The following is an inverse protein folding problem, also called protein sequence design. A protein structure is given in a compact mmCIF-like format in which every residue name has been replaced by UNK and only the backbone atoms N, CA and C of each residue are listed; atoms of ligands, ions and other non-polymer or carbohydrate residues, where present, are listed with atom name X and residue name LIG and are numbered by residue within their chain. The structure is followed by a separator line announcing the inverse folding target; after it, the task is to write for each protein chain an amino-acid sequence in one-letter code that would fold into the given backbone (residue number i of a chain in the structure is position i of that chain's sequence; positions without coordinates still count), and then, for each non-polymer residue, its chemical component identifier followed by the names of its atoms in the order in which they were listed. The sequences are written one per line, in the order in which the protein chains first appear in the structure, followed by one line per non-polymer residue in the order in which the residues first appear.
data_IF_555038871121
#
_entry.id   IF_555038871121
#
_cell.length_a   1.000
_cell.length_b   1.000
_cell.length_c   1.000
_cell.angle_alpha   90.00
_cell.angle_beta   90.00
_cell.angle_gamma   90.00
#
_symmetry.space_group_name_H-M   'P 1'
#
loop_
_entity.id
_entity.type
_entity.pdbx_description
1 polymer ?
#
# COMPACT_ATOMS: atom_id res chain seq x y z
N UNK A 1 -1.63 -3.72 -7.83
CA UNK A 1 -0.68 -4.06 -6.41
C UNK A 1 -1.07 -3.03 -5.39
N UNK A 2 -1.55 -3.98 -4.48
CA UNK A 2 -2.53 -3.15 -3.50
C UNK A 2 -1.81 -3.82 -1.59
N UNK A 3 -1.17 -3.26 -1.07
CA UNK A 3 -0.96 -3.64 -0.13
C UNK A 3 -1.88 -4.20 1.23
N UNK A 4 -2.74 -3.44 0.95
CA UNK A 4 -4.49 -4.01 1.47
C UNK A 4 -5.84 -3.56 1.23
N UNK A 5 -6.50 -4.38 1.42
CA UNK A 5 -8.27 -4.67 0.63
C UNK A 5 -8.27 -2.53 0.95
N UNK A 6 -9.12 -2.16 0.43
CA UNK A 6 -10.15 -1.16 0.39
C UNK A 6 -10.88 -1.46 1.43
N UNK A 7 -11.03 -0.75 2.29
CA UNK A 7 -12.35 -0.04 3.35
C UNK A 7 -13.26 -0.07 2.97
N UNK A 8 -14.67 -0.70 2.82
CA UNK A 8 -15.28 0.03 1.52
C UNK A 8 -16.86 0.26 2.92
N UNK A 9 -17.22 1.16 2.79
CA UNK A 9 -18.36 1.59 3.22
C UNK A 9 -20.05 0.96 2.46
N UNK A 10 -20.89 1.31 2.83
CA UNK A 10 -22.56 1.20 2.28
C UNK A 10 -23.29 2.41 2.09
N UNK A 11 -23.33 3.30 1.24
CA UNK A 11 -24.37 4.30 1.22
C UNK A 11 -25.51 3.90 0.98
N UNK A 12 -26.53 3.82 1.99
CA UNK A 12 -27.69 3.42 1.98
C UNK A 12 -28.54 4.43 1.20
N UNK A 13 -28.15 5.29 0.68
CA UNK A 13 -28.95 6.05 -0.37
C UNK A 13 -29.05 6.00 -1.69
N UNK A 14 -27.94 5.34 -2.06
CA UNK A 14 -27.67 4.38 -3.45
C UNK A 14 -27.50 3.07 -3.48
N UNK A 15 -28.16 2.55 -2.30
CA UNK A 15 -27.78 1.18 -1.96
C UNK A 15 -26.74 0.63 -2.63
N UNK A 16 -25.08 1.33 -2.63
CA UNK A 16 -24.07 0.74 -2.98
C UNK A 16 -22.88 0.75 -2.12
N UNK A 17 -21.83 0.08 -2.47
CA UNK A 17 -20.71 0.58 -1.53
C UNK A 17 -19.73 1.44 -2.16
N UNK A 18 -19.04 2.20 -0.88
CA UNK A 18 -18.47 3.56 -1.45
C UNK A 18 -16.79 2.79 -0.86
N UNK A 19 -16.04 3.83 -2.22
CA UNK A 19 -16.66 4.00 -3.33
C UNK A 19 -17.25 3.33 -4.73
N UNK A 20 -17.84 3.59 -5.19
CA UNK A 20 -18.85 2.76 -6.40
C UNK A 20 -18.30 3.80 -7.77
N UNK A 21 -18.29 2.38 -8.92
CA UNK A 21 -18.04 3.22 -9.93
C UNK A 21 -18.93 2.54 -11.05
N UNK A 22 -19.95 4.03 -11.77
CA UNK A 22 -20.95 3.46 -12.68
C UNK A 22 -21.95 1.96 -11.88
N UNK A 23 -22.22 3.30 -10.71
CA UNK A 23 -23.19 2.16 -9.64
C UNK A 23 -22.78 0.71 -9.73
N UNK A 24 -21.90 0.19 -9.85
CA UNK A 24 -21.33 -0.79 -9.42
C UNK A 24 -19.79 -0.67 -8.56
N UNK A 25 -19.83 -1.42 -7.29
CA UNK A 25 -18.69 -1.23 -6.04
C UNK A 25 -18.15 -2.91 -6.00
N UNK A 26 -17.16 -2.83 -5.84
CA UNK A 26 -16.47 -3.90 -5.09
C UNK A 26 -15.44 -3.15 -4.35
N UNK A 27 -14.47 -4.44 -3.49
CA UNK A 27 -13.51 -4.24 -2.65
C UNK A 27 -12.36 -3.80 -3.61
N UNK A 28 -11.87 -2.54 -3.78
CA UNK A 28 -10.75 -1.91 -4.75
C UNK A 28 -9.45 -2.67 -3.87
N UNK A 29 -8.74 -2.35 -3.87
CA UNK A 29 -6.95 -1.49 -3.32
C UNK A 29 -7.14 -0.57 -2.60
N UNK A 30 -6.67 -0.48 -1.60
CA UNK A 30 -6.07 0.61 -0.74
C UNK A 30 -4.97 0.81 -1.19
N UNK A 31 -4.13 2.20 -2.09
CA UNK A 31 -3.09 2.63 -2.40
C UNK A 31 -2.45 4.16 -2.12
N UNK A 32 -1.29 4.50 -2.52
CA UNK A 32 -1.11 5.71 -2.19
C UNK A 32 -0.34 6.22 -0.91
N UNK A 33 -0.24 7.37 -0.16
CA UNK A 33 0.21 7.77 0.42
C UNK A 33 -0.91 7.35 2.43
N UNK A 34 -1.52 7.55 1.67
CA UNK A 34 -2.79 7.15 2.97
C UNK A 34 -1.89 5.63 3.61
N UNK A 35 -1.86 4.61 2.83
CA UNK A 35 -1.52 2.84 3.27
C UNK A 35 -0.25 3.02 3.54
N UNK A 36 0.96 3.93 3.71
CA UNK A 36 2.20 4.08 4.35
C UNK A 36 2.48 3.56 5.29
N UNK A 37 1.91 4.45 6.68
CA UNK A 37 2.40 4.04 7.75
C UNK A 37 1.72 2.36 8.26
N UNK A 38 0.78 1.52 7.46
CA UNK A 38 0.41 0.18 7.40
C UNK A 38 1.39 -0.63 6.81
N UNK A 39 1.39 -0.65 5.64
CA UNK A 39 2.65 -1.19 4.61
C UNK A 39 3.82 -1.33 5.53
N UNK A 40 4.53 0.14 5.99
CA UNK A 40 5.80 -0.10 6.68
C UNK A 40 5.73 -0.88 8.24
N UNK A 41 4.44 -1.15 9.16
CA UNK A 41 4.00 -2.12 9.92
C UNK A 41 4.25 -3.22 9.17
N UNK A 42 3.62 -3.52 8.32
CA UNK A 42 3.86 -5.24 7.90
C UNK A 42 5.74 -5.45 7.74
N UNK A 43 5.83 -4.30 7.35
CA UNK A 43 7.50 -4.62 6.59
C UNK A 43 8.08 -4.83 7.89
N UNK A 44 8.29 -4.12 8.88
CA UNK A 44 8.56 -4.22 10.13
C UNK A 44 8.84 -5.53 10.65
N UNK A 45 6.53 -6.17 11.03
CA UNK A 45 6.53 -7.14 11.49
C UNK A 45 7.30 -8.56 10.89
N UNK A 46 7.58 -8.61 9.17
CA UNK A 46 8.11 -9.30 8.52
C UNK A 46 9.91 -9.42 8.34
N UNK A 47 10.58 -8.45 9.02
CA UNK A 47 11.36 -8.70 9.19
C UNK A 47 11.93 -8.75 10.26
N UNK A 48 11.11 -8.95 11.37
CA UNK A 48 11.42 -9.01 13.16
C UNK A 48 11.18 -10.99 13.16
N UNK A 49 10.13 -11.18 12.26
CA UNK A 49 9.56 -12.65 12.52
C UNK A 49 10.48 -13.44 12.47
N UNK A 50 11.01 -14.36 13.54
CA UNK A 50 12.03 -15.70 13.29
C UNK A 50 11.58 -16.09 12.39
N UNK A 51 10.49 -16.40 11.79
CA UNK A 51 10.46 -17.90 10.51
C UNK A 51 10.27 -17.37 9.18
N UNK A 52 10.45 -15.88 9.03
CA UNK A 52 10.91 -15.09 7.70
C UNK A 52 12.06 -14.29 7.77
N UNK A 53 13.36 -14.64 8.98
CA UNK A 53 14.55 -14.27 9.27
C UNK A 53 15.16 -14.29 7.78
N UNK A 54 16.10 -13.47 7.34
CA UNK A 54 17.19 -13.36 6.42
C UNK A 54 16.40 -13.42 5.17
N UNK A 55 15.63 -13.61 4.96
CA UNK A 55 14.25 -13.70 2.97
C UNK A 55 14.80 -12.57 2.90
N UNK A 56 14.54 -12.11 1.61
CA UNK A 56 14.59 -11.09 1.28
C UNK A 56 13.15 -10.06 1.18
N UNK A 57 13.04 -9.29 1.80
CA UNK A 57 12.19 -8.57 1.44
C UNK A 57 11.69 -7.30 0.51
N UNK A 58 10.31 -6.96 0.32
CA UNK A 58 10.29 -6.15 -1.37
C UNK A 58 9.27 -5.34 -0.46
N UNK A 59 9.38 -4.21 -0.27
CA UNK A 59 8.71 -2.77 0.31
C UNK A 59 7.68 -2.36 -0.84
N UNK A 60 6.32 -2.22 -0.20
CA UNK A 60 5.57 -1.55 -1.34
C UNK A 60 4.43 -0.85 -0.27
N UNK A 61 4.05 0.60 -0.73
CA UNK A 61 2.89 1.32 -0.25
C UNK A 61 3.01 2.53 0.06
N UNK A 62 2.48 3.19 -0.66
CA UNK A 62 2.21 5.01 -0.53
C UNK A 62 3.71 5.45 -0.65
N UNK A 63 4.80 4.91 -1.01
CA UNK A 63 6.19 5.59 -1.71
C UNK A 63 6.20 7.13 -2.46
N UNK A 64 6.52 7.62 -2.22
CA UNK A 64 6.19 9.04 -3.07
C UNK A 64 7.38 9.95 -2.93
N UNK A 65 8.22 9.64 -2.11
CA UNK A 65 9.78 10.16 -2.19
C UNK A 65 10.88 9.38 -2.01
N UNK A 66 12.33 9.75 -2.09
CA UNK A 66 13.42 8.80 -1.72
C UNK A 66 13.54 8.36 -0.32
N UNK A 67 12.96 9.87 0.73
CA UNK A 67 12.92 9.80 1.83
C UNK A 67 12.29 8.36 2.51
N UNK A 68 10.40 8.06 2.15
CA UNK A 68 9.31 6.90 2.52
C UNK A 68 10.46 5.73 1.63
N UNK A 69 11.04 5.85 0.74
CA UNK A 69 12.34 4.81 0.11
C UNK A 69 12.95 4.34 1.49
N UNK A 70 13.93 5.31 1.73
CA UNK A 70 14.71 4.97 2.78
C UNK A 70 14.29 4.78 3.93
N UNK A 71 13.05 5.13 4.41
CA UNK A 71 12.05 4.72 5.85
C UNK A 71 11.94 2.89 5.43
N UNK A 72 11.32 2.48 4.81
CA UNK A 72 11.18 1.24 4.27
C UNK A 72 12.75 0.47 4.23
N UNK A 73 13.62 0.91 3.80
CA UNK A 73 14.71 0.13 3.38
C UNK A 73 15.33 0.36 5.15
N UNK A 74 15.31 0.82 5.94
CA UNK A 74 15.58 1.39 7.35
C UNK A 74 15.12 -0.04 8.69
N UNK A 75 13.38 -0.24 7.76
CA UNK A 75 12.49 -1.41 8.08
C UNK A 75 12.75 -3.09 7.79
N UNK A 76 13.94 -3.13 6.98
CA UNK A 76 14.24 -3.87 6.58
C UNK A 76 14.47 -4.74 5.20
N UNK A 77 13.53 -3.49 4.30
CA UNK A 77 13.55 -4.03 2.95
C UNK A 77 14.83 -4.04 2.04
N UNK A 78 14.82 -4.60 1.66
CA UNK A 78 15.95 -4.97 0.23
C UNK A 78 15.75 -4.09 -0.74
N UNK A 79 14.36 -4.06 -1.49
CA UNK A 79 14.16 -3.02 -2.63
C UNK A 79 12.84 -2.08 -1.77
N UNK A 80 12.29 -1.55 -3.14
CA UNK A 80 11.15 -0.54 -2.59
C UNK A 80 10.58 -0.97 -4.30
N UNK A 81 9.04 -0.87 -4.19
CA UNK A 81 8.37 -0.52 -5.57
C UNK A 81 7.28 0.61 -5.33
N UNK A 82 7.24 1.15 -6.70
CA UNK A 82 6.70 2.57 -6.62
C UNK A 82 5.32 2.51 -7.51
N UNK A 83 4.07 2.66 -7.11
CA UNK A 83 3.35 2.47 -8.48
C UNK A 83 2.61 3.43 -8.24
N UNK A 84 1.44 4.16 -7.56
CA UNK A 84 0.67 5.26 -7.18
C UNK A 84 1.39 6.73 -7.63
N UNK A 85 2.11 6.57 -6.79
CA UNK A 85 2.71 7.90 -7.53
C UNK A 85 3.56 8.14 -9.05
N UNK A 86 4.13 7.14 -9.29
CA UNK A 86 4.53 7.06 -10.62
C UNK A 86 3.39 7.06 -11.14
N UNK A 87 2.10 6.34 -11.23
CA UNK A 87 1.11 6.64 -11.80
C UNK A 87 0.39 8.57 -11.85
N UNK A 88 0.30 9.04 -10.85
CA UNK A 88 -0.08 10.22 -10.48
C UNK A 88 1.25 11.36 -11.69
N UNK A 89 2.45 11.28 -11.20
CA UNK A 89 3.63 11.99 -11.22
C UNK A 89 3.90 11.74 -12.80
N UNK A 90 3.66 10.52 -13.21
CA UNK A 90 4.25 10.13 -14.40
C UNK A 90 5.93 9.88 -14.40
N UNK A 91 7.01 9.46 -15.14
CA UNK A 91 8.09 9.59 -15.69
C UNK A 91 8.49 10.98 -15.83
N UNK A 92 9.36 11.54 -15.50
CA UNK A 92 10.07 12.29 -16.13
C UNK A 92 11.69 12.15 -16.65
#
# INVERSE_FOLDING_TARGET
INTINSITGVNLDSFAPEPTIDGKGSHGGYCGPAVKPIAMNMVAEIARDPETHGLPISGIGGITTWRDAAEFMALGAGNVQVCTAAMTYGFK
#
